data_IF_336643127847
#
_entry.id   IF_336643127847
#
_cell.length_a   1.000
_cell.length_b   1.000
_cell.length_c   1.000
_cell.angle_alpha   90.00
_cell.angle_beta   90.00
_cell.angle_gamma   90.00
#
_symmetry.space_group_name_H-M   'P 1'
#
loop_
_entity.id
_entity.type
_entity.pdbx_description
1 polymer ?
#
# COMPACT_ATOMS: atom_id res chain seq x y z
N UNK A 1 18.12 12.85 -5.51
CA UNK A 1 16.89 13.45 -4.64
C UNK A 1 16.46 12.06 -4.23
N UNK A 2 15.76 11.77 -3.47
CA UNK A 2 14.90 10.15 -2.27
C UNK A 2 13.52 10.39 -2.53
N UNK A 3 13.42 9.61 -2.96
CA UNK A 3 11.58 9.42 -2.81
C UNK A 3 11.69 8.60 -1.16
N UNK A 4 9.83 8.97 -1.41
CA UNK A 4 9.23 8.18 -0.12
C UNK A 4 8.12 7.44 -0.43
N UNK A 5 7.73 6.21 -0.29
CA UNK A 5 6.67 5.49 -0.40
C UNK A 5 6.01 4.91 1.36
N UNK A 6 4.62 5.53 1.13
CA UNK A 6 4.64 4.91 2.45
C UNK A 6 3.43 3.82 2.63
N UNK A 7 3.31 2.59 2.97
CA UNK A 7 2.52 1.76 2.71
C UNK A 7 1.96 1.18 4.37
N UNK A 8 0.80 1.64 4.90
CA UNK A 8 0.15 0.95 6.15
C UNK A 8 -0.61 -0.08 5.63
N UNK A 9 -0.22 -1.05 6.73
CA UNK A 9 -0.18 -2.49 6.24
C UNK A 9 -1.35 -3.45 7.35
N UNK A 10 -2.39 -3.35 7.27
CA UNK A 10 -3.81 -4.34 7.71
C UNK A 10 -3.53 -5.82 7.17
N UNK A 11 -4.41 -6.42 7.63
CA UNK A 11 -4.69 -8.08 7.65
C UNK A 11 -4.10 -8.75 5.97
N UNK A 12 -4.79 -8.50 5.34
CA UNK A 12 -4.52 -8.44 3.98
C UNK A 12 -4.38 -7.39 2.44
N UNK A 13 -4.80 -6.18 3.56
CA UNK A 13 -5.30 -5.18 2.74
C UNK A 13 -4.25 -4.21 3.08
N UNK A 14 -4.38 -2.58 2.33
CA UNK A 14 -3.57 -1.80 3.42
C UNK A 14 -3.72 -0.35 1.88
N UNK A 15 -3.15 0.82 2.46
CA UNK A 15 -3.18 1.75 1.92
C UNK A 15 -1.41 1.87 1.65
N UNK A 16 -1.59 1.99 0.19
CA UNK A 16 0.03 2.97 -0.40
C UNK A 16 -0.49 4.33 -0.69
N UNK A 17 0.66 5.17 -0.30
CA UNK A 17 0.62 6.64 -0.50
C UNK A 17 2.17 6.85 -1.23
N UNK A 18 1.69 7.89 -1.88
CA UNK A 18 3.30 8.37 -2.36
C UNK A 18 3.30 10.13 -2.71
N UNK A 19 4.27 10.94 -2.60
CA UNK A 19 4.11 12.22 -2.85
C UNK A 19 4.94 12.75 -2.95
N UNK A 20 5.59 13.03 -4.67
CA UNK A 20 6.68 14.03 -4.55
C UNK A 20 6.04 15.03 -5.67
N UNK A 21 6.83 16.65 -5.70
CA UNK A 21 6.34 17.34 -6.15
C UNK A 21 4.90 17.93 -6.68
N UNK A 22 3.88 17.90 -7.53
CA UNK A 22 2.44 17.60 -7.95
C UNK A 22 1.95 16.51 -8.24
N UNK A 23 2.57 15.01 -8.34
CA UNK A 23 1.84 13.31 -8.35
C UNK A 23 1.99 13.76 -6.72
N UNK A 24 0.31 13.04 -6.72
CA UNK A 24 -0.07 12.25 -5.22
C UNK A 24 -0.81 11.38 -5.91
N UNK A 25 -0.49 10.05 -4.86
CA UNK A 25 -0.92 8.33 -4.81
C UNK A 25 -1.69 8.36 -3.60
N UNK A 26 -2.92 7.87 -3.80
CA UNK A 26 -3.33 7.23 -2.49
C UNK A 26 -4.39 6.46 -2.89
N UNK A 27 -4.04 5.14 -2.59
CA UNK A 27 -4.41 4.23 -3.46
C UNK A 27 -4.96 2.85 -1.94
N UNK A 28 -5.32 2.25 -2.21
CA UNK A 28 -5.94 0.74 -1.84
C UNK A 28 -4.64 -0.08 -2.57
N UNK A 29 -3.77 -0.99 -1.61
CA UNK A 29 -2.91 -1.89 -1.67
C UNK A 29 -3.26 -3.07 -0.94
N UNK A 30 -2.84 -4.46 -1.42
CA UNK A 30 -2.68 -5.91 -1.56
C UNK A 30 -1.72 -6.49 -1.01
N UNK A 31 -1.64 -7.63 -0.33
CA UNK A 31 -0.19 -8.91 -0.62
C UNK A 31 -1.28 -9.93 0.04
N UNK A 32 -0.95 -11.22 -0.35
CA UNK A 32 -0.53 -12.42 0.45
C UNK A 32 -0.64 -12.67 1.86
N UNK A 33 -1.30 -12.62 2.82
CA UNK A 33 -1.24 -12.56 4.05
C UNK A 33 0.04 -13.55 4.62
N UNK A 34 -0.12 -14.71 3.83
CA UNK A 34 0.90 -15.87 4.14
C UNK A 34 2.25 -15.57 4.24
N UNK A 35 2.35 -14.77 3.30
CA UNK A 35 3.57 -14.39 2.76
C UNK A 35 3.91 -12.45 3.10
N UNK A 36 3.29 -12.14 3.58
CA UNK A 36 3.24 -10.64 4.06
C UNK A 36 4.71 -9.93 4.81
N UNK A 37 5.08 -8.83 4.31
CA UNK A 37 6.09 -8.48 4.29
C UNK A 37 6.36 -7.58 5.75
N UNK A 38 7.49 -7.44 6.09
CA UNK A 38 7.17 -6.98 7.87
C UNK A 38 7.14 -5.64 8.08
N UNK A 39 6.74 -4.75 8.84
CA UNK A 39 6.65 -3.50 9.45
C UNK A 39 8.31 -2.86 9.34
N UNK A 40 8.58 -2.32 8.45
CA UNK A 40 9.94 -1.57 8.34
C UNK A 40 10.20 -0.40 7.28
N UNK A 41 11.52 0.07 7.44
CA UNK A 41 11.67 0.62 6.07
C UNK A 41 13.03 0.00 4.94
N UNK A 42 12.76 0.12 4.17
CA UNK A 42 13.47 -0.69 2.95
C UNK A 42 13.92 0.46 2.25
N UNK A 43 15.01 0.10 1.25
CA UNK A 43 16.07 0.73 0.31
C UNK A 43 16.05 0.08 -0.87
N UNK A 44 15.25 0.78 -1.87
CA UNK A 44 14.53 0.47 -3.11
C UNK A 44 14.42 1.33 -4.48
N UNK A 45 14.39 1.09 -5.78
CA UNK A 45 14.41 1.97 -6.80
C UNK A 45 13.49 1.32 -8.09
N UNK A 46 12.86 1.90 -8.59
CA UNK A 46 11.98 1.81 -9.75
C UNK A 46 12.68 1.19 -10.60
N UNK A 47 11.80 0.37 -11.45
CA UNK A 47 12.75 -0.98 -12.25
C UNK A 47 11.66 -1.25 -13.09
N UNK A 48 12.17 -2.35 -13.92
CA UNK A 48 11.17 -3.41 -14.82
C UNK A 48 11.50 -4.80 -13.86
N UNK A 49 10.29 -5.09 -13.69
CA UNK A 49 10.62 -6.67 -13.33
C UNK A 49 11.14 -7.99 -14.52
N UNK A 50 11.69 -8.46 -13.62
CA UNK A 50 12.81 -9.41 -14.21
C UNK A 50 12.04 -10.68 -15.10
N UNK A 51 10.71 -11.37 -14.55
CA UNK A 51 9.92 -12.31 -14.99
C UNK A 51 8.64 -12.12 -15.06
N UNK A 52 7.94 -10.72 -14.37
CA UNK A 52 6.65 -10.31 -15.15
C UNK A 52 6.65 -9.48 -15.96
N UNK A 53 5.68 -10.20 -17.13
CA UNK A 53 5.37 -9.36 -18.78
C UNK A 53 3.99 -8.93 -18.50
N UNK A 54 3.74 -7.62 -18.83
CA UNK A 54 2.28 -6.70 -19.14
C UNK A 54 1.55 -6.98 -20.63
N UNK A 55 0.70 -7.56 -21.05
CA UNK A 55 0.14 -7.58 -22.30
C UNK A 55 -0.23 -5.46 -22.57
N UNK A 56 0.46 -5.20 -23.71
CA UNK A 56 0.27 -3.97 -24.43
C UNK A 56 1.17 -3.10 -24.42
N UNK A 57 1.23 -1.77 -24.94
CA UNK A 57 2.16 -1.19 -25.49
C UNK A 57 3.01 -0.21 -24.37
N UNK A 58 3.82 -0.06 -24.13
CA UNK A 58 5.02 0.88 -23.56
C UNK A 58 4.33 2.10 -23.10
N UNK A 59 4.16 2.84 -21.48
CA UNK A 59 3.86 3.77 -21.51
C UNK A 59 4.74 5.03 -21.54
N UNK A 60 6.07 4.76 -21.59
CA UNK A 60 7.28 5.97 -22.23
C UNK A 60 7.89 5.79 -23.56
N UNK A 61 7.27 4.88 -24.52
CA UNK A 61 7.94 4.71 -25.99
C UNK A 61 9.25 4.86 -26.38
N UNK A 62 10.05 4.08 -25.00
CA UNK A 62 11.44 3.75 -24.79
C UNK A 62 11.40 2.52 -25.35
N UNK A 63 12.62 2.25 -26.05
CA UNK A 63 12.83 0.62 -26.56
C UNK A 63 13.24 -0.16 -25.28
N UNK A 64 12.42 -1.16 -24.82
CA UNK A 64 12.25 -2.23 -23.54
C UNK A 64 13.74 -2.98 -23.55
N UNK A 65 14.35 -2.91 -22.36
CA UNK A 65 15.38 -4.19 -22.37
C UNK A 65 14.55 -5.37 -22.58
N UNK A 66 15.11 -6.35 -23.66
CA UNK A 66 13.95 -7.21 -24.23
C UNK A 66 14.13 -8.65 -23.31
N UNK A 67 13.56 -9.31 -22.91
CA UNK A 67 13.55 -11.02 -22.94
C UNK A 67 12.56 -11.18 -24.36
N UNK A 68 12.42 -11.58 -25.91
CA UNK A 68 11.54 -11.98 -26.29
C UNK A 68 10.58 -11.26 -27.22
N UNK A 69 10.28 -9.77 -27.31
CA UNK A 69 9.68 -8.45 -27.76
C UNK A 69 8.78 -8.68 -26.95
N UNK A 70 8.59 -8.95 -25.76
CA UNK A 70 7.38 -8.45 -24.34
C UNK A 70 8.15 -7.42 -23.50
N UNK A 71 6.93 -6.80 -23.26
CA UNK A 71 6.66 -5.86 -22.59
C UNK A 71 7.03 -6.18 -20.98
N UNK A 72 8.07 -5.79 -20.42
CA UNK A 72 8.05 -5.69 -18.71
C UNK A 72 7.67 -5.44 -18.00
N UNK A 73 7.04 -5.83 -16.82
CA UNK A 73 6.04 -5.27 -15.67
C UNK A 73 6.74 -4.22 -15.34
N UNK A 74 6.27 -2.68 -15.12
CA UNK A 74 7.17 -2.15 -13.74
C UNK A 74 6.67 -2.28 -12.74
N UNK A 75 7.93 -1.60 -11.60
CA UNK A 75 7.94 -2.08 -10.36
C UNK A 75 8.51 -1.26 -9.47
N UNK A 76 8.30 -0.71 -8.46
CA UNK A 76 8.94 -0.31 -7.46
C UNK A 76 10.00 -1.42 -6.44
N UNK A 77 11.23 -1.79 -6.44
CA UNK A 77 11.85 -3.07 -6.12
C UNK A 77 12.39 -2.40 -4.64
N UNK A 78 12.28 -3.36 -3.46
CA UNK A 78 12.25 -3.01 -1.88
C UNK A 78 13.76 -3.60 -1.54
N UNK A 79 14.75 -3.99 -2.54
CA UNK A 79 16.02 -4.15 -2.41
C UNK A 79 16.21 -6.30 -1.59
N UNK A 80 16.86 -6.45 -1.61
CA UNK A 80 17.35 -7.43 -1.27
C UNK A 80 17.15 -8.01 0.30
N UNK A 81 16.82 -8.97 0.92
CA UNK A 81 16.66 -9.58 2.34
C UNK A 81 15.49 -8.72 3.10
N UNK A 82 14.14 -9.10 2.38
CA UNK A 82 12.96 -8.37 2.84
C UNK A 82 12.43 -9.76 3.63
N UNK A 83 12.22 -9.05 4.92
CA UNK A 83 11.96 -9.85 5.96
C UNK A 83 10.10 -10.21 5.63
N UNK A 84 9.89 -11.71 5.32
CA UNK A 84 8.41 -11.73 5.91
C UNK A 84 8.40 -12.84 6.29
N UNK A 85 6.75 -13.24 6.62
CA UNK A 85 6.56 -14.37 7.50
C UNK A 85 6.70 -14.01 8.58
N UNK A 86 6.37 -12.86 9.33
CA UNK A 86 7.07 -12.93 11.03
C UNK A 86 8.61 -12.74 10.95
N UNK A 87 9.34 -12.49 10.23
CA UNK A 87 10.86 -12.42 10.10
C UNK A 87 11.77 -14.13 9.91
N UNK A 88 10.96 -14.46 9.56
CA UNK A 88 11.22 -16.52 10.02
C UNK A 88 11.57 -16.52 8.32
N UNK A 89 11.52 -15.83 7.43
CA UNK A 89 11.76 -16.15 5.74
C UNK A 89 12.28 -14.61 5.57
N UNK A 90 13.30 -14.44 4.40
CA UNK A 90 13.59 -13.40 3.39
C UNK A 90 12.93 -13.61 1.80
N UNK A 91 13.00 -12.36 1.23
CA UNK A 91 12.98 -12.38 -0.15
C UNK A 91 13.59 -11.78 -0.73
N UNK A 92 14.40 -11.83 -1.96
CA UNK A 92 15.24 -10.50 -2.73
C UNK A 92 14.43 -10.81 -4.01
N UNK A 93 13.10 -11.15 -3.85
CA UNK A 93 12.01 -10.29 -5.37
C UNK A 93 10.60 -9.50 -4.66
N UNK A 94 11.19 -8.45 -4.11
CA UNK A 94 9.86 -8.41 -3.61
C UNK A 94 9.53 -6.31 -3.97
N UNK A 95 8.71 -6.61 -4.57
CA UNK A 95 8.12 -4.93 -5.22
C UNK A 95 6.84 -4.64 -5.11
N UNK A 96 6.71 -3.29 -5.33
CA UNK A 96 5.53 -2.82 -5.28
C UNK A 96 4.90 -2.91 -6.79
N UNK A 97 4.34 -3.87 -7.39
CA UNK A 97 3.75 -3.73 -8.43
C UNK A 97 2.34 -3.58 -9.04
N UNK A 98 1.39 -3.42 -10.40
CA UNK A 98 0.44 -3.66 -10.65
C UNK A 98 -0.43 -4.57 -10.07
N UNK A 99 -1.76 -4.79 -9.62
CA UNK A 99 -2.30 -5.85 -9.41
C UNK A 99 -3.51 -5.50 -8.68
N UNK A 100 -5.14 -6.54 -9.05
CA UNK A 100 -6.42 -6.27 -8.56
C UNK A 100 -6.64 -6.60 -7.24
N UNK A 101 -6.22 -7.16 -6.66
CA UNK A 101 -6.35 -8.22 -5.83
C UNK A 101 -4.96 -8.88 -4.91
N UNK A 102 -5.01 -9.52 -3.54
CA UNK A 102 -4.19 -10.42 -2.96
C UNK A 102 -3.71 -11.14 -4.11
N UNK A 103 -4.51 -12.28 -4.70
CA UNK A 103 -4.07 -13.23 -5.47
C UNK A 103 -3.04 -12.59 -6.73
N UNK A 104 -2.69 -11.52 -7.12
CA UNK A 104 -1.76 -11.06 -7.62
C UNK A 104 -0.27 -11.22 -7.14
N UNK A 105 -0.23 -11.21 -5.78
CA UNK A 105 1.02 -10.70 -4.71
C UNK A 105 2.09 -11.45 -4.90
N UNK A 106 1.79 -12.80 -4.86
CA UNK A 106 2.97 -13.47 -4.79
C UNK A 106 4.10 -13.30 -3.41
N UNK A 107 3.88 -12.70 -2.51
CA UNK A 107 4.25 -12.29 -1.69
C UNK A 107 4.91 -10.42 -1.74
N UNK A 108 4.48 -9.80 -2.77
CA UNK A 108 4.67 -8.41 -3.31
C UNK A 108 3.52 -7.52 -2.50
N UNK A 109 3.65 -6.23 -2.39
CA UNK A 109 2.80 -5.61 -2.41
C UNK A 109 1.98 -5.09 -3.77
N UNK A 110 0.62 -5.17 -3.86
CA UNK A 110 0.05 -4.89 -5.19
C UNK A 110 -0.69 -3.77 -5.06
N UNK A 111 -0.94 -2.42 -6.22
CA UNK A 111 -1.89 -1.62 -6.13
C UNK A 111 -2.45 -1.44 -7.83
N UNK A 112 -3.15 -0.71 -7.71
CA UNK A 112 -3.97 -0.32 -9.22
C UNK A 112 -2.78 0.38 -10.24
N UNK A 113 -3.11 -0.54 -11.02
CA UNK A 113 -2.14 0.01 -12.60
C UNK A 113 -1.71 1.22 -12.98
N UNK A 114 -2.93 2.54 -12.98
CA UNK A 114 -2.67 3.55 -13.17
C UNK A 114 -1.38 4.20 -11.89
N UNK A 115 -2.05 3.83 -10.72
CA UNK A 115 -1.81 4.23 -9.72
C UNK A 115 -0.05 4.21 -9.43
N UNK A 116 0.55 2.91 -9.68
CA UNK A 116 1.78 2.48 -9.88
C UNK A 116 2.35 2.87 -10.74
N UNK A 117 1.68 3.10 -11.88
CA UNK A 117 3.28 4.11 -13.44
C UNK A 117 2.92 5.13 -12.58
N UNK A 118 2.10 5.93 -12.13
CA UNK A 118 2.35 7.53 -12.00
C UNK A 118 3.45 7.33 -10.73
N UNK A 119 3.50 6.33 -9.94
CA UNK A 119 4.89 6.54 -9.02
C UNK A 119 6.23 6.42 -9.72
N UNK A 120 6.17 5.25 -10.75
CA UNK A 120 7.39 4.62 -11.36
C UNK A 120 7.98 5.97 -12.00
N UNK A 121 6.83 6.45 -12.90
CA UNK A 121 7.29 7.65 -13.75
C UNK A 121 7.77 8.59 -13.36
N UNK A 122 7.01 9.39 -11.56
CA UNK A 122 7.61 10.25 -11.00
C UNK A 122 9.04 9.84 -10.68
N UNK A 123 9.59 8.85 -10.09
CA UNK A 123 11.00 8.15 -9.88
C UNK A 123 12.04 8.38 -10.92
N UNK A 124 12.90 8.66 -10.41
CA UNK A 124 14.63 9.52 -11.58
C UNK A 124 15.59 9.90 -10.82
N UNK A 125 16.34 8.80 -11.08
CA UNK A 125 16.62 8.22 -12.01
C UNK A 125 15.99 6.65 -11.59
N UNK A 126 16.40 5.71 -12.52
CA UNK A 126 15.55 4.34 -12.49
C UNK A 126 16.86 3.46 -12.27
N UNK A 127 16.73 2.44 -11.95
CA UNK A 127 17.73 1.18 -11.34
C UNK A 127 18.95 2.47 -10.50
N UNK A 128 18.92 3.02 -9.74
CA UNK A 128 19.17 3.45 -8.46
C UNK A 128 18.68 3.67 -7.02
N UNK A 129 19.56 3.15 -5.99
CA UNK A 129 18.85 3.19 -4.87
C UNK A 129 18.18 4.96 -4.29
N UNK A 130 17.40 5.08 -4.49
CA UNK A 130 16.43 6.53 -4.36
C UNK A 130 15.14 6.44 -4.01
N UNK A 131 14.65 5.59 -3.64
CA UNK A 131 13.36 5.44 -3.43
C UNK A 131 13.43 4.49 -1.49
N UNK A 132 12.26 5.32 -1.02
CA UNK A 132 12.34 4.43 0.59
C UNK A 132 11.21 4.24 0.39
N UNK A 133 11.28 2.93 1.08
CA UNK A 133 9.34 2.21 1.00
C UNK A 133 9.19 2.00 2.41
N UNK A 134 8.43 3.14 3.66
CA UNK A 134 8.27 2.79 4.69
C UNK A 134 6.59 2.12 5.16
N UNK A 135 7.17 0.70 5.58
CA UNK A 135 5.69 -0.46 5.86
C UNK A 135 5.45 -0.05 7.03
N UNK A 136 4.29 0.09 7.25
CA UNK A 136 3.84 0.32 9.15
C UNK A 136 2.74 -0.35 8.93
N UNK A 137 2.17 -1.35 10.46
CA UNK A 137 0.71 -1.44 10.98
C UNK A 137 -0.09 -0.48 11.14
N UNK A 138 -1.30 -0.56 10.24
CA UNK A 138 -2.61 0.11 10.77
C UNK A 138 -2.86 -0.31 12.13
N UNK A 139 -2.61 1.18 13.23
CA UNK A 139 -3.05 1.34 14.47
C UNK A 139 -4.10 0.40 14.92
N UNK A 140 -4.14 -0.31 15.64
CA UNK A 140 -6.04 -0.68 16.20
C UNK A 140 -6.69 0.66 16.37
N UNK A 141 -7.58 0.56 15.39
CA UNK A 141 -9.03 1.26 16.00
C UNK A 141 -9.28 1.38 17.65
N UNK A 142 -8.45 2.74 18.26
CA UNK A 142 -8.78 3.15 19.16
C UNK A 142 -9.98 2.43 19.68
N UNK A 143 -10.38 1.11 20.65
CA UNK A 143 -11.52 0.60 21.63
C UNK A 143 -12.24 2.41 21.45
N UNK A 144 -13.54 2.31 21.27
CA UNK A 144 -14.42 3.03 21.42
C UNK A 144 -14.08 3.07 22.93
N UNK A 145 -14.02 4.54 23.74
CA UNK A 145 -14.27 4.22 25.64
C UNK A 145 -15.21 3.49 25.78
N UNK A 146 -14.37 2.67 26.81
CA UNK A 146 -15.91 1.67 27.26
C UNK A 146 -16.65 2.54 27.51
N UNK A 147 -18.17 2.52 26.97
CA UNK A 147 -18.63 3.22 27.09
C UNK A 147 -19.69 3.63 28.52
N UNK A 148 -19.04 4.83 28.55
CA UNK A 148 -19.48 5.40 30.19
C UNK A 148 -21.37 4.84 30.14
N UNK A 149 -21.26 4.01 31.07
CA UNK A 149 -22.60 4.06 32.01
C UNK A 149 -23.32 5.26 31.70
N UNK A 150 -24.21 5.14 31.48
CA UNK A 150 -25.37 6.32 31.82
C UNK A 150 -25.99 6.03 33.06
N UNK A 151 -25.24 6.58 34.28
CA UNK A 151 -26.17 7.09 35.29
C UNK A 151 -27.42 7.53 35.02
N UNK A 152 -28.44 6.32 34.78
CA UNK A 152 -29.76 6.57 34.89
C UNK A 152 -29.82 7.04 36.61
N UNK A 153 -29.92 8.48 36.63
CA UNK A 153 -30.32 9.33 37.62
C UNK A 153 -31.83 9.01 37.67
N UNK A 154 -32.76 8.21 38.50
CA UNK A 154 -34.17 7.64 38.44
C UNK A 154 -35.11 9.03 39.45
N UNK A 155 -34.25 10.22 39.30
CA UNK A 155 -35.00 11.39 40.22
C UNK A 155 -35.98 12.39 39.29
N UNK A 156 -35.48 12.36 37.92
CA UNK A 156 -35.75 13.33 37.09
C UNK A 156 -37.19 12.60 35.63
N UNK A 157 -38.15 12.02 36.28
CA UNK A 157 -39.65 11.70 35.84
C UNK A 157 -40.50 12.34 36.78
N UNK A 158 -41.16 13.51 36.96
CA UNK A 158 -41.96 14.20 37.28
C UNK A 158 -42.39 16.05 36.92
N UNK A 159 -43.15 16.04 35.65
CA UNK A 159 -43.17 17.36 35.49
C UNK A 159 -42.71 17.65 33.96
N UNK A 160 -43.24 17.97 32.95
CA UNK A 160 -44.58 18.88 32.83
C UNK A 160 -45.90 18.14 31.77
N UNK A 161 -46.80 17.95 32.16
CA UNK A 161 -48.06 17.62 30.73
C UNK A 161 -48.33 19.40 31.27
N UNK A 162 -48.65 19.93 29.77
CA UNK A 162 -49.56 21.04 29.21
C UNK A 162 -48.82 21.14 27.31
N UNK A 163 -49.32 21.19 26.58
CA UNK A 163 -51.20 21.27 26.46
C UNK A 163 -50.92 20.84 24.74
N UNK A 164 -52.19 20.54 24.48
CA UNK A 164 -52.77 20.80 23.22
C UNK A 164 -54.50 20.52 23.18
N UNK A 165 -54.68 21.62 23.01
CA UNK A 165 -56.30 21.46 22.94
C UNK A 165 -56.52 22.32 21.25
N UNK A 166 -57.42 21.90 20.28
CA UNK A 166 -57.93 22.71 19.55
C UNK A 166 -59.56 23.74 19.65
#
# INVERSE_FOLDING_TARGET
MTYEIKVVRGENQGTLSFNSGSISVNTPCWWDPAVKIEAGTYAGYATWMANKIDPGSPPDNKPCPWKNNQKRRVGIFLGKGVPVVNRTRHSDDIFIHKGTDASWSDGCIVADSGEVLKIWNAITPKDSQNVTVIVEDQKPAASPPPGGKKSYNPFLIWGERCGFIP
#
